data_IF_859870403962
#
_entry.id   IF_859870403962
#
_cell.length_a   1.000
_cell.length_b   1.000
_cell.length_c   1.000
_cell.angle_alpha   90.00
_cell.angle_beta   90.00
_cell.angle_gamma   90.00
#
_symmetry.space_group_name_H-M   'P 1'
#
loop_
_entity.id
_entity.type
_entity.pdbx_description
1 polymer ?
#
# COMPACT_ATOMS: atom_id res chain seq x y z
N UNK A 1 0.53 -7.18 -16.34
CA UNK A 1 1.35 -7.86 -16.60
C UNK A 1 1.99 -7.09 -17.80
N UNK A 2 2.58 -7.55 -18.80
CA UNK A 2 3.33 -7.07 -19.82
C UNK A 2 3.04 -5.95 -20.16
N UNK A 3 1.82 -5.92 -20.77
CA UNK A 3 1.13 -5.00 -21.60
C UNK A 3 1.44 -4.79 -23.03
N UNK A 4 2.03 -3.98 -23.35
CA UNK A 4 2.73 -3.98 -25.00
C UNK A 4 4.19 -4.22 -25.07
N UNK A 5 4.84 -4.28 -24.04
CA UNK A 5 6.37 -4.84 -24.19
C UNK A 5 6.34 -6.26 -24.41
N UNK A 6 7.50 -6.97 -24.95
CA UNK A 6 8.22 -8.05 -24.57
C UNK A 6 8.67 -8.70 -23.86
N UNK A 7 9.34 -7.80 -22.48
CA UNK A 7 9.85 -7.87 -21.38
C UNK A 7 9.09 -7.24 -20.27
N UNK A 8 9.76 -7.98 -19.18
CA UNK A 8 9.32 -6.87 -18.09
C UNK A 8 10.23 -6.10 -17.10
N UNK A 9 10.86 -5.03 -16.81
CA UNK A 9 12.24 -4.31 -15.99
C UNK A 9 12.32 -5.00 -14.63
N UNK A 10 13.36 -5.40 -14.36
CA UNK A 10 13.64 -5.03 -13.16
C UNK A 10 14.57 -4.16 -12.09
N UNK A 11 13.63 -3.74 -11.11
CA UNK A 11 13.97 -2.55 -10.23
C UNK A 11 13.99 -2.93 -9.08
N UNK A 12 15.60 -2.57 -9.12
CA UNK A 12 15.88 -2.51 -7.36
C UNK A 12 15.58 -2.31 -6.40
N UNK A 13 15.41 -2.36 -5.06
CA UNK A 13 15.38 -1.50 -4.56
C UNK A 13 16.52 -1.67 -3.42
N UNK A 14 16.85 0.16 -2.92
CA UNK A 14 17.96 0.57 -1.75
C UNK A 14 17.71 -0.44 -0.39
N UNK A 15 18.10 -1.00 0.17
CA UNK A 15 18.23 -1.21 1.72
C UNK A 15 17.03 -2.18 1.63
N UNK A 16 15.99 -2.98 0.75
CA UNK A 16 14.78 -3.72 0.77
C UNK A 16 15.11 -4.66 2.16
N UNK A 17 13.79 -5.06 2.74
CA UNK A 17 13.77 -5.89 4.05
C UNK A 17 13.18 -7.48 3.12
N UNK A 18 12.05 -7.08 2.34
CA UNK A 18 11.47 -8.56 2.34
C UNK A 18 11.67 -8.50 0.65
N UNK A 19 11.96 -7.55 -0.34
CA UNK A 19 11.75 -7.76 -1.59
C UNK A 19 13.62 -6.66 -1.55
N UNK A 20 14.52 -7.38 -2.55
CA UNK A 20 15.80 -6.38 -3.06
C UNK A 20 15.48 -5.95 -3.77
N UNK A 21 14.59 -6.38 -5.11
CA UNK A 21 14.48 -5.95 -6.57
C UNK A 21 12.72 -6.35 -6.65
N UNK A 22 11.97 -5.46 -7.93
CA UNK A 22 10.75 -5.80 -8.39
C UNK A 22 10.81 -6.24 -10.03
N UNK A 23 10.45 -7.31 -9.93
CA UNK A 23 9.94 -7.86 -11.66
C UNK A 23 8.53 -6.95 -12.20
N UNK A 24 8.77 -6.21 -12.97
CA UNK A 24 7.78 -5.37 -13.27
C UNK A 24 7.24 -4.82 -14.78
N UNK A 25 6.21 -4.30 -15.16
CA UNK A 25 5.83 -3.71 -16.05
C UNK A 25 6.93 -2.08 -16.45
N UNK A 26 7.13 -2.29 -18.04
CA UNK A 26 8.39 -1.11 -18.00
C UNK A 26 8.10 0.06 -18.23
N UNK A 27 6.46 0.10 -18.19
CA UNK A 27 6.19 1.67 -18.03
C UNK A 27 6.05 1.92 -16.55
N UNK A 28 6.59 1.48 -15.72
CA UNK A 28 7.01 1.75 -14.24
C UNK A 28 8.45 2.59 -14.27
N UNK A 29 9.25 2.21 -15.28
CA UNK A 29 10.64 2.73 -15.54
C UNK A 29 10.77 3.43 -16.11
N UNK A 30 9.78 3.23 -17.69
CA UNK A 30 9.85 4.30 -18.52
C UNK A 30 9.24 6.05 -18.75
N UNK A 31 8.64 5.76 -17.27
CA UNK A 31 7.53 6.91 -17.36
C UNK A 31 8.25 7.92 -16.60
N UNK A 32 8.17 9.38 -17.02
CA UNK A 32 8.84 10.13 -16.20
C UNK A 32 8.35 11.10 -14.55
N UNK A 33 6.79 10.53 -14.79
CA UNK A 33 6.09 10.97 -13.80
C UNK A 33 5.13 10.16 -13.23
N UNK A 34 5.21 9.29 -12.18
CA UNK A 34 4.06 8.52 -11.35
C UNK A 34 2.95 8.96 -10.56
N UNK A 35 2.17 9.17 -10.82
CA UNK A 35 0.72 9.90 -10.11
C UNK A 35 0.14 8.69 -9.05
N UNK A 36 -0.11 8.77 -8.11
CA UNK A 36 -1.09 7.53 -7.27
C UNK A 36 -2.02 8.23 -7.05
N UNK A 37 -3.09 7.30 -7.56
CA UNK A 37 -4.79 7.96 -7.33
C UNK A 37 -5.33 6.53 -6.47
N UNK A 38 -5.76 6.86 -5.49
CA UNK A 38 -6.58 6.30 -4.66
C UNK A 38 -7.40 6.53 -3.75
N UNK A 39 -8.51 5.59 -2.56
CA UNK A 39 -9.66 5.87 -2.36
C UNK A 39 -8.81 6.47 -0.85
N UNK A 40 -9.79 7.08 -0.05
CA UNK A 40 -9.49 7.27 1.29
C UNK A 40 -9.98 6.10 1.93
N UNK A 41 -9.43 5.33 2.52
CA UNK A 41 -10.29 4.04 3.09
C UNK A 41 -9.16 3.66 3.71
N UNK A 42 -9.68 2.81 5.14
CA UNK A 42 -8.90 1.75 5.84
C UNK A 42 -8.86 0.00 5.25
N UNK A 43 -7.47 -0.07 5.96
CA UNK A 43 -7.26 -1.70 5.67
C UNK A 43 -6.87 -2.84 6.55
N UNK A 44 -7.06 -4.06 6.34
CA UNK A 44 -7.12 -4.69 7.54
C UNK A 44 -5.32 -5.11 8.26
N UNK A 45 -4.28 -5.15 7.23
CA UNK A 45 -2.88 -5.28 7.65
C UNK A 45 -2.21 -4.09 7.71
N UNK A 46 -2.25 -3.15 7.00
CA UNK A 46 -1.99 -1.80 6.83
C UNK A 46 -2.10 -0.50 7.60
N UNK A 47 -3.87 -0.59 8.04
CA UNK A 47 -4.57 0.38 8.84
C UNK A 47 -5.15 1.40 7.94
N UNK A 48 -4.38 1.91 6.92
CA UNK A 48 -4.41 2.54 6.34
C UNK A 48 -4.20 2.38 4.65
N UNK A 49 -5.10 2.60 3.65
CA UNK A 49 -4.49 2.41 2.37
C UNK A 49 -3.59 3.44 1.24
N UNK A 50 -4.60 4.58 1.20
CA UNK A 50 -3.41 6.00 0.61
C UNK A 50 -2.63 5.44 -0.42
N UNK A 51 -1.75 6.51 -0.86
CA UNK A 51 -0.58 6.73 -1.82
C UNK A 51 0.20 5.42 -1.93
N UNK A 52 0.61 5.46 -0.72
CA UNK A 52 2.23 4.20 -0.33
C UNK A 52 1.52 2.48 -1.16
N UNK A 53 0.30 2.22 0.01
CA UNK A 53 -0.08 0.73 -0.29
C UNK A 53 -0.46 0.65 -2.03
N UNK A 54 -1.26 1.81 -2.53
CA UNK A 54 -1.58 2.05 -3.86
C UNK A 54 -0.40 0.76 -4.79
N UNK A 55 0.76 1.30 -4.54
CA UNK A 55 2.16 0.80 -4.80
C UNK A 55 1.85 -0.96 -5.25
N UNK A 56 1.19 -1.83 -3.90
CA UNK A 56 1.15 -2.96 -3.72
C UNK A 56 0.45 -3.57 -5.10
N UNK A 57 -0.16 -2.71 -6.19
CA UNK A 57 -0.47 -3.33 -7.59
C UNK A 57 0.32 -3.26 -8.02
N UNK A 58 1.43 -2.63 -8.42
CA UNK A 58 2.49 -2.53 -9.56
C UNK A 58 3.08 -4.20 -9.90
N UNK A 59 3.86 -4.62 -8.68
CA UNK A 59 3.96 -6.15 -9.17
C UNK A 59 2.89 -6.97 -9.97
N UNK A 60 2.94 -7.41 -10.97
CA UNK A 60 2.17 -7.90 -12.03
C UNK A 60 1.47 -9.36 -11.65
N UNK A 61 0.39 -9.52 -11.78
CA UNK A 61 -0.04 -10.65 -11.72
C UNK A 61 0.10 -12.13 -11.90
N UNK A 62 0.35 -11.67 -13.12
CA UNK A 62 1.37 -12.52 -14.07
C UNK A 62 2.70 -13.24 -13.56
N UNK A 63 3.41 -12.59 -12.62
CA UNK A 63 4.02 -13.21 -11.83
C UNK A 63 4.24 -13.50 -10.04
N UNK A 64 3.11 -12.89 -10.24
CA UNK A 64 2.65 -12.27 -8.05
C UNK A 64 1.69 -13.16 -8.15
N UNK A 65 0.93 -13.17 -8.95
CA UNK A 65 -0.57 -13.80 -8.69
C UNK A 65 -0.79 -14.85 -8.08
N UNK A 66 -1.84 -15.37 -7.10
CA UNK A 66 -2.42 -16.56 -6.76
C UNK A 66 -2.87 -17.59 -7.76
N UNK A 67 -3.40 -16.77 -8.92
CA UNK A 67 -3.81 -17.78 -10.20
C UNK A 67 -2.66 -18.49 -10.62
N UNK A 68 -1.35 -18.45 -10.70
CA UNK A 68 -0.65 -18.81 -11.27
C UNK A 68 -0.20 -20.37 -11.11
N UNK A 69 0.16 -21.16 -11.92
CA UNK A 69 0.74 -22.56 -11.40
C UNK A 69 2.13 -22.63 -11.18
N UNK A 70 2.66 -23.47 -12.28
CA UNK A 70 4.04 -23.64 -11.96
C UNK A 70 5.26 -22.51 -13.07
N UNK A 71 4.51 -21.86 -13.66
CA UNK A 71 5.24 -20.89 -15.18
C UNK A 71 4.17 -19.29 -14.65
N UNK A 72 4.79 -18.50 -15.33
CA UNK A 72 4.48 -17.11 -15.39
C UNK A 72 3.04 -17.28 -15.86
N UNK A 73 2.40 -16.34 -16.26
CA UNK A 73 1.11 -16.41 -16.98
C UNK A 73 0.51 -14.67 -17.40
N UNK A 74 0.39 -14.37 -18.60
CA UNK A 74 0.42 -13.28 -18.82
C UNK A 74 -1.38 -12.83 -18.82
N UNK A 75 -1.87 -13.88 -18.51
CA UNK A 75 -3.71 -13.89 -18.58
C UNK A 75 -3.82 -13.84 -17.43
N UNK A 76 -3.28 -13.69 -16.41
CA UNK A 76 -3.27 -14.31 -14.68
C UNK A 76 -3.73 -12.65 -14.22
N UNK A 77 -5.01 -12.84 -13.73
CA UNK A 77 -5.96 -11.54 -12.99
C UNK A 77 -5.62 -11.81 -11.57
N UNK A 78 -5.41 -12.60 -10.56
CA UNK A 78 -5.23 -12.72 -9.48
C UNK A 78 -4.89 -12.04 -8.96
N UNK A 79 -5.12 -11.43 -7.21
CA UNK A 79 -4.45 -11.31 -6.21
C UNK A 79 -2.98 -11.81 -5.40
N UNK A 80 -2.71 -11.22 -4.93
CA UNK A 80 -1.36 -11.22 -4.31
C UNK A 80 -0.86 -11.94 -2.83
N UNK A 81 -1.78 -12.90 -2.85
CA UNK A 81 -2.38 -12.97 -1.39
C UNK A 81 -1.34 -13.93 -1.26
N UNK A 82 -0.95 -15.51 -1.07
CA UNK A 82 -0.04 -16.05 -1.27
C UNK A 82 1.80 -15.60 -1.42
N UNK A 83 1.80 -14.94 -2.80
CA UNK A 83 3.05 -14.33 -2.65
C UNK A 83 3.59 -13.33 -1.75
N UNK A 84 2.48 -12.18 -1.24
CA UNK A 84 3.00 -11.52 -0.61
C UNK A 84 2.15 -10.80 0.52
N UNK A 85 0.96 -11.40 0.61
CA UNK A 85 0.08 -11.26 2.52
C UNK A 85 0.64 -12.15 3.09
N UNK A 86 0.92 -13.41 2.10
CA UNK A 86 0.79 -14.72 3.64
C UNK A 86 2.11 -15.20 3.06
N UNK A 87 3.05 -14.43 2.47
CA UNK A 87 4.27 -14.80 1.85
C UNK A 87 4.37 -16.55 1.72
N UNK A 88 3.60 -17.19 1.31
CA UNK A 88 3.25 -18.78 1.54
C UNK A 88 4.34 -19.21 0.13
N UNK A 89 4.63 -18.34 -0.80
CA UNK A 89 4.70 -18.71 -2.06
C UNK A 89 5.97 -17.56 -2.31
N UNK A 90 6.84 -18.40 -3.59
CA UNK A 90 7.95 -17.42 -3.94
C UNK A 90 6.88 -17.01 -5.24
N UNK A 91 7.48 -15.79 -5.81
CA UNK A 91 6.95 -15.28 -7.08
C UNK A 91 7.89 -15.80 -8.24
N UNK A 92 6.84 -15.93 -9.25
CA UNK A 92 7.97 -16.80 -10.75
C UNK A 92 8.66 -15.50 -11.56
N UNK A 93 9.90 -14.69 -10.84
CA UNK A 93 10.81 -14.16 -11.56
C UNK A 93 11.59 -14.71 -11.81
N UNK A 94 12.01 -14.19 -12.86
CA UNK A 94 13.49 -14.40 -13.83
C UNK A 94 14.66 -14.48 -12.81
N UNK A 95 14.72 -13.62 -12.06
CA UNK A 95 15.67 -13.45 -11.17
C UNK A 95 15.04 -13.41 -9.21
N UNK A 96 15.71 -13.99 -8.62
CA UNK A 96 15.68 -13.95 -7.22
C UNK A 96 15.16 -12.23 -6.84
N UNK A 97 13.90 -12.31 -6.73
CA UNK A 97 13.80 -10.87 -5.84
C UNK A 97 13.46 -10.71 -4.49
N UNK A 98 12.82 -11.56 -3.44
CA UNK A 98 12.73 -11.73 -2.24
C UNK A 98 13.88 -12.49 -1.25
N UNK A 99 14.04 -11.62 -0.38
CA UNK A 99 14.75 -12.08 0.68
C UNK A 99 14.64 -13.45 1.55
N UNK A 100 13.47 -13.66 1.71
CA UNK A 100 12.96 -15.44 2.04
C UNK A 100 12.90 -14.53 3.82
N UNK A 101 12.72 -13.32 4.26
CA UNK A 101 12.63 -12.53 5.68
C UNK A 101 10.93 -12.42 5.73
N UNK A 102 10.04 -12.71 5.03
CA UNK A 102 8.64 -12.66 4.96
C UNK A 102 8.26 -13.84 5.94
N UNK A 103 7.28 -13.81 6.65
CA UNK A 103 6.83 -14.32 7.78
C UNK A 103 5.38 -15.06 7.41
N UNK A 104 5.79 -16.51 6.74
CA UNK A 104 4.18 -17.32 6.85
C UNK A 104 2.92 -16.74 7.82
N UNK A 105 1.83 -16.54 7.00
CA UNK A 105 0.94 -16.33 8.14
C UNK A 105 0.32 -15.14 8.35
N UNK A 106 1.89 -13.48 8.38
CA UNK A 106 1.23 -12.89 9.87
C UNK A 106 1.35 -11.25 8.11
N UNK A 107 0.45 -11.36 7.69
CA UNK A 107 -0.31 -10.09 6.73
C UNK A 107 0.47 -8.64 7.32
N UNK A 108 -0.20 -8.97 8.70
CA UNK A 108 0.47 -7.96 9.53
C UNK A 108 2.21 -7.15 9.56
N UNK A 109 3.03 -8.32 9.46
CA UNK A 109 4.22 -7.93 8.83
C UNK A 109 4.53 -7.72 7.95
N UNK A 110 4.20 -8.94 6.86
CA UNK A 110 4.70 -8.55 5.62
C UNK A 110 4.14 -7.36 4.59
N UNK A 111 2.71 -6.97 4.75
CA UNK A 111 2.41 -6.36 4.15
C UNK A 111 3.16 -4.27 4.19
N UNK A 112 3.17 -4.17 5.29
CA UNK A 112 3.87 -2.95 6.18
C UNK A 112 4.88 -3.33 5.11
N UNK A 113 5.83 -3.85 5.40
CA UNK A 113 7.19 -4.14 4.75
C UNK A 113 7.17 -3.47 3.16
N UNK A 114 6.33 -4.75 3.02
CA UNK A 114 6.51 -4.77 1.07
C UNK A 114 5.75 -3.33 0.47
N UNK A 115 4.71 -2.48 1.01
CA UNK A 115 4.58 -1.17 1.29
C UNK A 115 5.86 -0.36 0.57
N UNK A 116 6.31 -0.35 1.85
CA UNK A 116 7.65 0.26 2.24
C UNK A 116 8.91 0.03 1.44
N UNK A 117 9.14 -1.46 1.36
CA UNK A 117 10.25 -1.64 -0.31
C UNK A 117 9.42 -0.82 -1.59
N UNK A 118 8.54 -1.43 -1.80
CA UNK A 118 7.96 -0.78 -3.06
C UNK A 118 7.81 1.42 -2.99
N UNK A 119 7.64 1.36 -1.82
CA UNK A 119 8.40 3.14 -1.67
C UNK A 119 9.24 3.09 -2.26
N UNK A 120 10.69 2.25 -1.57
CA UNK A 120 11.95 2.97 -1.62
C UNK A 120 12.23 2.36 -3.33
N UNK A 121 11.25 1.80 -4.26
CA UNK A 121 11.94 0.87 -5.42
C UNK A 121 11.10 2.16 -6.86
N UNK A 122 9.99 2.80 -5.95
CA UNK A 122 9.02 3.49 -6.66
C UNK A 122 8.68 5.01 -6.60
N UNK A 123 9.68 5.89 -6.86
CA UNK A 123 9.01 7.50 -7.01
C UNK A 123 7.77 7.71 -7.40
N UNK A 124 6.74 8.26 -6.18
CA UNK A 124 5.62 8.98 -6.61
C UNK A 124 5.97 9.91 -6.62
N UNK A 125 5.61 10.68 -7.63
CA UNK A 125 5.26 11.90 -7.84
C UNK A 125 4.66 13.17 -7.57
N UNK A 126 3.29 12.52 -7.50
CA UNK A 126 2.25 13.26 -6.75
C UNK A 126 1.35 11.78 -6.58
N UNK A 127 0.83 12.10 -4.77
CA UNK A 127 -0.21 11.31 -4.69
C UNK A 127 -1.73 12.39 -4.19
N UNK A 128 -2.67 11.48 -4.80
CA UNK A 128 -3.91 11.60 -5.03
C UNK A 128 -4.81 11.35 -4.49
N UNK A 129 -5.22 11.45 -3.07
CA UNK A 129 -6.95 10.30 -2.55
C UNK A 129 -8.05 11.00 -2.47
N UNK A 130 -8.87 10.46 -3.02
CA UNK A 130 -10.24 10.86 -3.32
C UNK A 130 -11.18 10.18 -2.15
N UNK A 131 -11.47 11.44 -1.30
CA UNK A 131 -12.29 11.35 0.05
C UNK A 131 -13.62 11.60 -0.31
N UNK A 132 -14.23 11.83 -1.52
CA UNK A 132 -15.46 12.62 -2.46
C UNK A 132 -16.32 11.41 -1.96
N UNK A 133 -16.43 10.29 -1.80
CA UNK A 133 -16.98 9.26 -1.61
C UNK A 133 -16.44 7.77 -1.33
N UNK A 134 -16.25 7.19 -0.86
CA UNK A 134 -15.34 5.84 -0.14
C UNK A 134 -16.30 5.32 0.41
N UNK A 135 -15.08 4.12 1.03
CA UNK A 135 -15.59 3.11 2.07
C UNK A 135 -15.04 2.75 3.39
N UNK A 136 -15.74 2.61 4.23
CA UNK A 136 -14.94 2.20 5.58
C UNK A 136 -15.00 0.65 5.88
N UNK A 137 -14.98 0.55 7.33
CA UNK A 137 -14.68 -0.46 7.77
C UNK A 137 -14.49 -1.97 7.01
N UNK A 138 -14.09 -1.73 6.00
CA UNK A 138 -13.80 -2.93 5.06
C UNK A 138 -12.33 -2.61 3.43
N UNK A 139 -11.84 -3.56 3.14
CA UNK A 139 -10.89 -3.14 2.39
C UNK A 139 -11.59 -3.15 0.36
N UNK A 140 -12.90 -3.74 0.67
CA UNK A 140 -13.47 -3.41 -0.76
C UNK A 140 -15.07 -4.04 -0.75
N UNK A 141 -15.59 -3.89 -1.66
CA UNK A 141 -17.07 -3.99 -1.56
C UNK A 141 -17.33 -5.88 -1.57
N UNK A 142 -16.35 -6.55 -1.83
CA UNK A 142 -16.12 -8.17 -1.38
C UNK A 142 -16.58 -8.23 -0.03
N UNK A 143 -15.88 -7.52 0.96
CA UNK A 143 -16.44 -7.78 2.60
C UNK A 143 -17.92 -7.63 2.34
N UNK A 144 -19.07 -7.57 1.63
CA UNK A 144 -20.04 -7.64 2.10
C UNK A 144 -20.87 -6.78 3.18
N UNK A 145 -21.55 -7.21 3.88
CA UNK A 145 -22.03 -6.46 5.50
C UNK A 145 -21.17 -5.19 5.88
N UNK A 146 -19.93 -5.45 6.26
CA UNK A 146 -18.67 -5.01 6.75
C UNK A 146 -18.91 -3.26 6.12
N UNK A 147 -19.41 -3.58 4.63
CA UNK A 147 -19.05 -2.03 4.00
C UNK A 147 -20.14 -1.02 4.16
N UNK A 148 -19.64 -0.12 4.28
CA UNK A 148 -20.21 0.93 5.16
C UNK A 148 -19.66 2.43 3.99
N UNK A 149 -20.44 2.45 3.41
CA UNK A 149 -20.28 4.04 2.38
C UNK A 149 -19.97 5.31 3.26
N UNK A 150 -19.18 5.94 3.10
CA UNK A 150 -19.04 7.25 3.91
C UNK A 150 -18.76 8.67 2.50
N UNK A 151 -18.69 9.68 2.94
CA UNK A 151 -18.29 10.64 2.21
C UNK A 151 -18.06 12.00 2.69
N UNK A 152 -16.89 11.76 3.08
CA UNK A 152 -15.68 12.88 3.82
C UNK A 152 -16.17 14.22 2.54
N UNK A 153 -16.80 14.18 1.61
CA UNK A 153 -16.10 15.38 0.68
C UNK A 153 -14.73 15.83 0.29
N UNK A 154 -13.77 15.31 0.34
CA UNK A 154 -12.48 16.05 0.03
C UNK A 154 -11.27 15.04 -0.72
N UNK A 155 -10.63 16.21 -1.16
CA UNK A 155 -9.46 15.74 -2.25
C UNK A 155 -7.91 16.18 -0.95
N UNK A 156 -7.06 14.88 -1.07
CA UNK A 156 -5.84 15.07 -0.04
C UNK A 156 -4.94 14.96 -0.91
N UNK A 157 -4.34 15.79 -1.76
CA UNK A 157 -3.02 16.10 -2.80
C UNK A 157 -1.91 15.96 -2.21
N UNK A 158 -0.25 15.33 -2.52
CA UNK A 158 0.99 15.95 -2.00
C UNK A 158 1.76 15.44 -2.92
N UNK A 159 3.09 15.96 -2.83
CA UNK A 159 4.60 15.64 -3.57
C UNK A 159 5.39 14.24 -2.82
N UNK A 160 4.82 13.73 -1.50
CA UNK A 160 5.22 12.77 -1.25
C UNK A 160 4.48 11.92 -0.34
N UNK A 161 4.64 10.32 -0.59
CA UNK A 161 2.85 9.69 -0.52
C UNK A 161 2.96 9.41 0.89
N UNK A 162 4.12 9.89 1.54
CA UNK A 162 4.38 9.08 3.18
C UNK A 162 3.27 10.61 3.90
N UNK A 163 4.36 11.88 3.47
CA UNK A 163 3.34 12.91 3.85
C UNK A 163 1.58 12.90 4.19
N UNK A 164 1.50 12.91 2.63
CA UNK A 164 0.51 12.66 2.02
C UNK A 164 -0.86 11.10 2.91
N UNK A 165 -0.65 10.52 3.01
CA UNK A 165 -0.77 9.35 3.70
C UNK A 165 -1.31 9.75 5.11
N UNK A 166 -0.36 10.37 5.60
CA UNK A 166 -0.29 10.89 7.43
C UNK A 166 -1.31 12.37 7.29
N UNK A 167 -1.50 12.88 6.64
CA UNK A 167 -2.36 13.52 6.75
C UNK A 167 -3.66 13.17 6.41
N UNK A 168 -3.70 12.44 5.56
CA UNK A 168 -4.81 11.27 5.25
C UNK A 168 -5.04 10.24 6.44
N UNK A 169 -4.28 9.96 7.18
CA UNK A 169 -4.85 9.49 8.41
C UNK A 169 -5.63 10.23 9.81
N UNK A 170 -4.18 11.25 9.78
CA UNK A 170 -5.17 12.29 10.76
C UNK A 170 -6.08 13.21 10.20
N UNK A 171 -6.42 12.87 8.94
CA UNK A 171 -8.35 13.61 8.88
C UNK A 171 -9.16 12.49 8.98
N UNK A 172 -8.51 11.25 8.90
CA UNK A 172 -9.60 9.80 9.39
C UNK A 172 -9.68 9.77 10.37
N UNK A 173 -9.05 10.80 11.56
CA UNK A 173 -9.11 10.26 12.84
C UNK A 173 -8.18 9.71 13.62
N UNK A 174 -7.41 9.42 13.06
CA UNK A 174 -6.19 8.29 13.28
C UNK A 174 -4.84 9.13 13.54
N UNK A 175 -4.67 8.16 14.36
CA UNK A 175 -2.49 8.93 15.08
C UNK A 175 -1.49 8.45 13.61
N UNK A 176 -1.03 8.87 12.58
CA UNK A 176 -0.09 8.52 11.47
C UNK A 176 1.30 7.99 12.45
N UNK A 177 1.61 8.92 13.84
CA UNK A 177 2.66 8.08 14.57
C UNK A 177 2.76 6.71 15.56
N UNK A 178 1.53 6.56 15.31
CA UNK A 178 1.30 5.75 16.90
C UNK A 178 1.61 4.26 16.43
N UNK A 179 2.04 3.81 18.07
CA UNK A 179 2.74 2.66 17.88
C UNK A 179 2.07 0.91 17.08
N UNK A 180 3.44 0.29 16.63
CA UNK A 180 2.83 -0.68 16.14
C UNK A 180 1.81 -1.52 16.51
N UNK A 181 1.00 -2.39 15.97
CA UNK A 181 -0.53 -3.25 16.54
C UNK A 181 -0.73 -2.36 17.37
N UNK A 182 -1.55 -1.38 17.60
CA UNK A 182 -2.48 -0.56 18.25
C UNK A 182 -3.27 0.37 17.56
N UNK A 183 -4.51 1.42 17.77
CA UNK A 183 -5.13 2.01 16.86
C UNK A 183 -4.78 3.03 16.45
N UNK A 184 -4.47 3.39 15.18
CA UNK A 184 -5.73 2.20 14.36
C UNK A 184 -4.52 1.15 13.04
N UNK A 185 -3.96 0.98 13.03
CA UNK A 185 -3.11 -0.16 12.69
C UNK A 185 -2.97 -1.72 13.94
N UNK A 186 -4.49 -1.59 14.09
CA UNK A 186 -4.63 -2.94 15.10
C UNK A 186 -3.82 -4.36 14.78
N UNK A 187 -3.60 -4.35 12.95
CA UNK A 187 -3.60 -5.83 12.91
C UNK A 187 -1.90 -5.64 12.20
N UNK A 188 -1.50 -5.22 12.52
CA UNK A 188 0.11 -4.29 11.44
C UNK A 188 1.00 -3.67 12.00
N UNK A 189 2.10 -3.73 11.32
CA UNK A 189 2.72 -2.59 11.64
C UNK A 189 2.42 -1.36 10.94
N UNK A 190 2.83 -0.37 11.95
CA UNK A 190 2.86 1.21 11.09
C UNK A 190 3.71 1.44 9.71
N UNK A 191 3.34 1.21 8.73
CA UNK A 191 3.64 1.47 7.46
C UNK A 191 4.73 2.91 7.25
N UNK A 192 3.60 3.50 7.77
CA UNK A 192 4.17 5.18 7.84
C UNK A 192 5.52 5.69 8.49
N UNK A 193 5.42 4.75 9.91
CA UNK A 193 6.17 5.22 10.83
C UNK A 193 7.84 4.57 10.23
N UNK A 194 7.58 3.15 9.52
CA UNK A 194 8.55 2.31 8.66
C UNK A 194 9.06 3.21 7.83
N UNK A 195 8.33 3.93 7.15
CA UNK A 195 8.76 4.99 5.65
C UNK A 195 9.47 5.84 6.48
N UNK A 196 9.03 6.46 7.36
CA UNK A 196 9.89 7.75 8.29
C UNK A 196 11.01 6.70 8.81
N UNK A 197 11.20 6.17 9.17
CA UNK A 197 12.80 5.58 9.69
C UNK A 197 13.45 4.90 8.46
N UNK A 198 13.06 4.98 7.62
CA UNK A 198 13.65 4.78 6.05
C UNK A 198 14.51 5.94 5.17
N UNK A 199 13.37 7.23 6.02
CA UNK A 199 13.92 8.34 5.18
C UNK A 199 13.51 8.57 4.16
N UNK A 200 12.02 7.92 3.62
CA UNK A 200 11.11 8.26 2.87
C UNK A 200 10.24 9.16 2.69
N UNK A 201 10.16 9.95 3.87
CA UNK A 201 9.05 11.03 4.65
C UNK A 201 8.93 11.52 5.56
N UNK A 202 8.12 11.92 6.24
CA UNK A 202 7.55 12.53 7.44
C UNK A 202 6.20 11.96 7.67
N UNK A 203 6.10 11.12 8.50
CA UNK A 203 4.82 10.96 9.20
C UNK A 203 3.85 11.71 10.34
N UNK A 204 4.99 12.72 10.82
CA UNK A 204 4.33 13.09 12.37
C UNK A 204 3.72 14.76 11.50
N UNK A 205 2.87 14.55 11.99
CA UNK A 205 1.16 15.95 11.69
C UNK A 205 2.30 17.41 12.26
N UNK A 206 2.71 17.10 12.94
CA UNK A 206 3.63 18.85 13.37
C UNK A 206 4.91 19.21 12.63
N UNK A 207 5.53 18.18 12.35
CA UNK A 207 6.71 18.40 10.97
C UNK A 207 6.28 18.62 9.58
N UNK A 208 4.33 18.49 8.89
CA UNK A 208 4.05 18.58 7.87
C UNK A 208 3.72 20.35 7.76
N UNK A 209 4.01 20.58 6.40
CA UNK A 209 2.83 21.77 5.90
C UNK A 209 1.70 21.45 5.34
N UNK A 210 0.29 21.73 5.98
CA UNK A 210 -0.64 21.62 5.26
C UNK A 210 -1.12 22.79 4.49
N UNK A 211 -1.82 22.95 2.99
CA UNK A 211 -2.37 24.16 2.53
C UNK A 211 -3.90 23.81 2.91
N UNK A 212 -5.01 24.75 2.29
CA UNK A 212 -6.10 24.20 2.22
C UNK A 212 -6.70 24.47 3.56
N UNK A 213 -7.81 23.34 3.68
CA UNK A 213 -8.93 23.07 4.64
C UNK A 213 -7.83 22.66 5.67
N UNK A 214 -7.85 22.96 6.97
CA UNK A 214 -7.13 22.86 8.20
C UNK A 214 -7.47 21.17 8.33
N UNK A 215 -6.60 20.43 8.99
CA UNK A 215 -6.88 19.15 9.09
C UNK A 215 -8.05 18.80 10.02
N UNK A 216 -8.19 19.52 11.23
CA UNK A 216 -9.79 19.76 12.37
C UNK A 216 -10.63 19.83 11.92
N UNK A 217 -10.72 21.05 10.34
CA UNK A 217 -11.81 21.02 10.00
C UNK A 217 -12.19 20.18 8.98
N UNK A 218 -11.25 19.64 8.40
CA UNK A 218 -11.69 18.55 7.38
C UNK A 218 -11.40 17.06 7.80
N UNK A 219 -11.66 16.79 9.28
CA UNK A 219 -11.86 15.54 10.11
C UNK A 219 -13.51 15.30 10.15
N UNK A 220 -13.13 13.47 9.42
CA UNK A 220 -14.13 12.86 9.46
C UNK A 220 -13.60 11.24 10.23
N UNK A 221 -14.14 11.24 11.00
CA UNK A 221 -14.00 9.63 12.27
C UNK A 221 -14.39 8.50 11.12
N UNK A 222 -13.29 7.62 11.03
CA UNK A 222 -12.97 6.61 10.38
C UNK A 222 -12.68 5.03 11.52
N UNK A 223 -13.52 4.01 11.07
CA UNK A 223 -13.14 3.21 11.58
C UNK A 223 -12.23 1.96 11.19
N UNK A 224 -11.26 1.39 11.84
CA UNK A 224 -9.93 0.60 11.14
C UNK A 224 -10.88 -0.14 11.09
N UNK A 225 -9.86 -1.24 9.81
CA UNK A 225 -11.04 -2.17 9.44
C UNK A 225 -10.11 -3.63 10.36
N UNK A 226 -10.62 -4.60 11.43
CA UNK A 226 -10.44 -5.43 11.96
C UNK A 226 -10.21 -6.89 11.31
N UNK A 227 -9.45 -7.62 11.56
CA UNK A 227 -9.40 -9.08 11.23
C UNK A 227 -10.31 -9.62 11.58
N UNK A 228 -11.32 -10.62 10.50
CA UNK A 228 -12.12 -11.34 10.58
C UNK A 228 -11.81 -12.87 11.55
N UNK A 229 -12.36 -13.07 12.84
CA UNK A 229 -12.08 -13.78 13.89
C UNK A 229 -12.52 -15.44 12.46
N UNK A 230 -11.88 -16.08 12.22
CA UNK A 230 -11.95 -17.16 11.49
C UNK A 230 -12.50 -17.62 10.30
N UNK A 231 -11.55 -16.44 9.28
CA UNK A 231 -11.41 -16.62 7.83
C UNK A 231 -9.85 -17.24 7.81
#
# INVERSE_FOLDING_TARGET
NRGVYGDYAIVKVPEGQLATAWEVNRTYVDTDVLVSLTKLKSHVSAGISGGLKNLFGIPPSSLYGDDLKDNPDERAVGYRNGTMHECNRAPLTSVRTFTGKGVPGDHGYNVPHFIVDLAAAFRVDLAVIDGISTIQTAEGWWNGSMVSLTRPGLLIAGRNPVCTDAVAAAVMGFDPDAADRTWPFVNGLNHLALARRRGLGENRIKNLEVGGVGIEAARFEYQPTFRRIGA
#
